data_IF_705756271596
#
_entry.id   IF_705756271596
#
_cell.length_a   1.000
_cell.length_b   1.000
_cell.length_c   1.000
_cell.angle_alpha   90.00
_cell.angle_beta   90.00
_cell.angle_gamma   90.00
#
_symmetry.space_group_name_H-M   'P 1'
#
loop_
_entity.id
_entity.type
_entity.pdbx_description
1 polymer ?
#
# COMPACT_ATOMS: atom_id res chain seq x y z
N UNK A 1 22.16 -10.63 1.61
CA UNK A 1 22.61 -10.85 0.25
C UNK A 1 21.93 -12.22 -0.26
N UNK A 2 21.25 -11.64 -1.44
CA UNK A 2 20.35 -13.25 -1.71
C UNK A 2 21.68 -13.90 -2.39
N UNK A 3 21.61 -15.14 -2.59
CA UNK A 3 22.42 -16.19 -3.22
C UNK A 3 22.37 -16.06 -4.60
N UNK A 4 23.16 -16.44 -5.35
CA UNK A 4 22.91 -16.05 -6.90
C UNK A 4 22.38 -17.74 -7.43
N UNK A 5 21.78 -18.71 -6.07
CA UNK A 5 21.02 -19.66 -6.45
C UNK A 5 19.84 -19.20 -6.62
N UNK A 6 19.44 -18.62 -5.74
CA UNK A 6 17.98 -17.74 -4.79
C UNK A 6 17.75 -16.38 -6.65
N UNK A 7 19.03 -15.89 -6.89
CA UNK A 7 18.76 -15.35 -8.37
C UNK A 7 17.70 -15.67 -9.78
N UNK A 8 18.56 -17.35 -9.85
CA UNK A 8 18.28 -18.13 -10.86
C UNK A 8 16.70 -18.46 -11.17
N UNK A 9 16.36 -18.81 -9.57
CA UNK A 9 14.59 -19.32 -8.93
C UNK A 9 14.11 -17.97 -9.29
N UNK A 10 14.47 -16.85 -8.89
CA UNK A 10 13.22 -15.67 -9.20
C UNK A 10 13.18 -15.43 -10.83
N UNK A 11 14.28 -15.70 -11.44
CA UNK A 11 14.75 -15.23 -13.27
C UNK A 11 13.68 -16.22 -13.42
N UNK A 12 13.76 -18.00 -13.26
CA UNK A 12 12.96 -18.80 -13.69
C UNK A 12 11.13 -18.68 -13.33
N UNK A 13 11.13 -17.91 -12.08
CA UNK A 13 9.56 -17.75 -12.14
C UNK A 13 8.85 -16.33 -12.85
N UNK A 14 10.36 -15.40 -12.86
CA UNK A 14 9.98 -14.27 -13.82
C UNK A 14 9.47 -14.87 -15.14
N UNK A 15 10.45 -15.69 -15.99
CA UNK A 15 10.20 -15.95 -17.23
C UNK A 15 8.74 -16.75 -17.46
N UNK A 16 8.30 -17.90 -16.67
CA UNK A 16 7.51 -18.30 -16.34
C UNK A 16 5.71 -17.32 -15.99
N UNK A 17 6.36 -16.53 -15.76
CA UNK A 17 5.08 -15.63 -15.22
C UNK A 17 5.29 -14.70 -16.33
N UNK A 18 5.95 -14.27 -16.58
CA UNK A 18 6.06 -12.92 -18.28
C UNK A 18 5.45 -14.15 -19.48
N UNK A 19 4.95 -15.35 -19.54
CA UNK A 19 4.37 -16.64 -20.18
C UNK A 19 3.13 -16.60 -20.03
N UNK A 20 2.89 -16.69 -18.96
CA UNK A 20 1.43 -16.61 -18.10
C UNK A 20 0.89 -15.74 -18.31
N UNK A 21 1.11 -14.99 -17.90
CA UNK A 21 0.37 -13.18 -17.76
C UNK A 21 1.15 -11.91 -17.81
N UNK A 22 1.34 -11.97 -19.46
CA UNK A 22 2.04 -10.61 -19.97
C UNK A 22 1.31 -9.08 -19.70
N UNK A 23 0.60 -8.95 -19.66
CA UNK A 23 -0.16 -8.08 -18.41
C UNK A 23 -0.10 -7.48 -16.90
N UNK A 24 -0.16 -8.59 -16.54
CA UNK A 24 0.22 -8.35 -14.80
C UNK A 24 1.52 -8.65 -14.64
N UNK A 25 2.53 -8.71 -15.54
CA UNK A 25 4.01 -8.38 -15.99
C UNK A 25 4.86 -7.50 -16.14
N UNK A 26 3.40 -6.58 -17.47
CA UNK A 26 3.70 -5.47 -17.52
C UNK A 26 4.09 -4.40 -16.22
N UNK A 27 2.45 -4.63 -15.53
CA UNK A 27 2.07 -3.82 -14.37
C UNK A 27 2.90 -3.84 -13.67
N UNK A 28 4.08 -4.71 -13.12
CA UNK A 28 4.78 -5.14 -11.96
C UNK A 28 6.20 -4.49 -12.77
N UNK A 29 6.32 -4.74 -14.12
CA UNK A 29 7.22 -4.10 -14.21
C UNK A 29 7.70 -2.02 -14.25
N UNK A 30 6.55 -1.81 -14.82
CA UNK A 30 6.18 -0.63 -14.90
C UNK A 30 5.82 0.17 -13.12
N UNK A 31 5.67 -0.41 -11.83
CA UNK A 31 5.98 -0.04 -11.07
C UNK A 31 4.56 0.88 -10.42
N UNK A 32 3.50 0.85 -11.51
CA UNK A 32 2.34 1.10 -11.58
C UNK A 32 1.40 0.94 -10.78
N UNK A 33 1.64 -0.67 -10.25
CA UNK A 33 0.72 -1.35 -9.53
C UNK A 33 0.84 -0.49 -8.07
N UNK A 34 1.81 -0.68 -7.36
CA UNK A 34 2.10 -0.14 -6.19
C UNK A 34 1.32 1.10 -5.91
N UNK A 35 1.66 2.29 -7.24
CA UNK A 35 1.07 2.90 -6.94
C UNK A 35 -0.51 3.35 -7.03
N UNK A 36 -1.03 2.74 -8.19
CA UNK A 36 -2.14 2.42 -7.96
C UNK A 36 -3.13 2.20 -6.57
N UNK A 37 -2.74 0.77 -6.05
CA UNK A 37 -3.40 0.56 -4.90
C UNK A 37 -2.93 1.30 -3.34
N UNK A 38 -1.77 1.85 -3.45
CA UNK A 38 -1.24 2.52 -2.66
C UNK A 38 -2.53 3.44 -2.35
N UNK A 39 -2.86 4.76 -3.64
CA UNK A 39 -4.19 5.30 -3.55
C UNK A 39 -5.12 5.04 -3.48
N UNK A 40 -5.60 3.80 -3.87
CA UNK A 40 -6.68 3.44 -3.64
C UNK A 40 -7.14 2.69 -2.19
N UNK A 41 -6.17 2.58 -1.52
CA UNK A 41 -6.01 2.06 0.08
C UNK A 41 -6.06 3.72 1.48
N UNK A 42 -5.37 4.50 0.52
CA UNK A 42 -5.51 5.74 1.15
C UNK A 42 -6.69 6.26 1.04
N UNK A 43 -7.54 6.26 -0.26
CA UNK A 43 -8.15 7.05 -0.23
C UNK A 43 -9.38 6.50 0.39
N UNK A 44 -9.62 5.39 0.52
CA UNK A 44 -10.68 4.26 1.15
C UNK A 44 -10.36 4.21 2.78
N UNK A 45 -9.09 3.98 3.24
CA UNK A 45 -8.99 4.25 4.69
C UNK A 45 -9.52 5.95 4.97
N UNK A 46 -8.92 6.60 4.02
CA UNK A 46 -9.43 8.11 4.79
C UNK A 46 -11.11 8.13 4.65
N UNK A 47 -11.64 7.71 3.46
CA UNK A 47 -13.64 7.40 3.52
C UNK A 47 -14.13 6.58 4.49
N UNK A 48 -13.18 5.46 4.97
CA UNK A 48 -13.94 4.92 6.59
C UNK A 48 -13.61 5.73 7.61
N UNK A 49 -12.43 6.61 8.10
CA UNK A 49 -12.05 7.42 9.01
C UNK A 49 -13.45 8.44 8.91
N UNK A 50 -13.89 8.76 7.96
CA UNK A 50 -13.98 10.20 8.05
C UNK A 50 -15.62 9.84 8.17
N UNK A 51 -16.37 8.41 8.09
CA UNK A 51 -17.37 7.89 8.06
C UNK A 51 -17.56 7.52 9.47
N UNK A 52 -16.77 7.09 10.32
CA UNK A 52 -16.43 7.15 11.58
C UNK A 52 -16.19 8.02 12.40
N UNK A 53 -15.86 9.17 11.83
CA UNK A 53 -15.89 10.62 12.82
C UNK A 53 -17.30 11.03 12.85
N UNK A 54 -17.70 11.07 11.57
CA UNK A 54 -19.34 11.56 11.65
C UNK A 54 -19.91 10.90 12.31
N UNK A 55 -20.08 9.67 12.32
CA UNK A 55 -21.28 8.89 13.13
C UNK A 55 -20.34 8.83 14.28
N UNK A 56 -19.46 8.80 15.07
CA UNK A 56 -19.22 8.95 16.85
C UNK A 56 -19.45 10.78 17.19
N UNK A 57 -19.32 11.79 15.73
CA UNK A 57 -20.10 12.60 16.43
C UNK A 57 -21.26 13.02 16.44
N UNK A 58 -22.11 12.37 15.53
CA UNK A 58 -23.75 12.23 15.59
C UNK A 58 -23.96 11.20 16.78
N UNK A 59 -23.33 10.37 16.99
CA UNK A 59 -23.98 9.30 18.14
C UNK A 59 -22.94 9.97 19.36
N UNK A 60 -22.69 11.22 19.47
CA UNK A 60 -21.58 11.00 20.88
C UNK A 60 -21.04 10.33 21.38
N UNK A 61 -20.44 9.07 20.36
CA UNK A 61 -19.35 8.18 21.14
C UNK A 61 -18.21 8.49 20.87
N UNK A 62 -17.55 8.87 22.05
CA UNK A 62 -15.84 8.69 22.60
C UNK A 62 -15.19 7.57 21.70
N UNK A 63 -15.49 6.61 21.63
CA UNK A 63 -14.82 5.07 21.41
C UNK A 63 -15.09 5.22 19.66
N UNK A 64 -16.14 5.51 18.90
CA UNK A 64 -16.05 5.70 17.57
C UNK A 64 -15.35 6.67 16.92
N UNK A 65 -15.50 7.83 17.86
CA UNK A 65 -14.19 9.62 17.34
C UNK A 65 -13.17 9.00 17.58
N UNK A 66 -12.45 8.09 19.00
CA UNK A 66 -11.10 7.52 19.08
C UNK A 66 -10.33 6.68 17.92
N UNK A 67 -11.49 5.74 17.35
CA UNK A 67 -11.33 4.88 16.43
C UNK A 67 -11.32 5.16 15.01
N UNK A 68 -11.78 6.44 14.67
CA UNK A 68 -11.55 7.19 13.58
C UNK A 68 -10.68 7.93 13.13
N UNK A 69 -9.76 8.91 14.40
CA UNK A 69 -8.85 9.50 14.24
C UNK A 69 -7.99 8.67 14.38
N UNK A 70 -7.40 7.47 15.10
CA UNK A 70 -6.52 6.35 15.14
C UNK A 70 -6.62 5.82 13.55
N UNK A 71 -7.39 5.41 12.89
CA UNK A 71 -7.56 5.35 11.48
C UNK A 71 -6.96 6.24 10.44
N UNK A 72 -7.32 7.28 10.68
CA UNK A 72 -6.66 8.26 9.96
C UNK A 72 -5.42 8.72 10.11
N UNK A 73 -5.02 8.80 11.46
CA UNK A 73 -3.56 8.73 11.42
C UNK A 73 -2.46 7.43 11.00
N UNK A 74 -3.54 6.50 11.57
CA UNK A 74 -2.26 5.04 10.80
C UNK A 74 -2.68 5.19 9.58
N UNK A 75 -2.83 5.50 8.17
CA UNK A 75 -3.23 5.86 6.81
C UNK A 75 -2.51 6.80 6.82
N UNK A 76 -2.02 7.69 7.55
CA UNK A 76 -1.53 9.11 6.90
C UNK A 76 0.21 8.24 7.59
N UNK A 77 0.45 7.43 8.57
CA UNK A 77 1.44 7.75 8.84
C UNK A 77 2.21 6.33 7.92
N UNK A 78 1.48 5.35 7.57
CA UNK A 78 2.04 4.53 6.60
C UNK A 78 2.18 4.58 5.10
N UNK A 79 1.53 6.53 4.87
CA UNK A 79 1.83 6.98 3.54
C UNK A 79 2.90 7.70 3.81
N UNK A 80 3.63 8.19 4.90
CA UNK A 80 4.78 8.84 5.24
C UNK A 80 5.63 7.48 5.41
N UNK A 81 6.06 6.93 6.07
CA UNK A 81 6.86 5.76 5.97
C UNK A 81 7.15 5.08 4.38
N UNK A 82 5.81 4.78 3.72
CA UNK A 82 5.94 4.21 2.27
C UNK A 82 6.73 5.46 1.30
N UNK A 83 6.43 6.60 1.49
CA UNK A 83 6.81 7.70 0.56
C UNK A 83 8.82 7.53 0.90
N UNK A 84 9.19 7.88 3.07
CA UNK A 84 10.33 7.69 3.10
C UNK A 84 11.08 6.60 2.26
N UNK A 85 10.85 5.63 2.02
CA UNK A 85 11.60 4.37 2.02
C UNK A 85 12.03 4.38 0.02
N UNK A 86 10.36 4.80 -0.17
CA UNK A 86 10.84 4.65 -1.59
C UNK A 86 11.93 6.36 -1.98
N UNK A 87 12.20 7.16 -1.53
CA UNK A 87 12.69 8.11 -1.71
C UNK A 87 14.51 8.94 -1.03
N UNK A 88 14.58 7.55 -0.97
CA UNK A 88 16.52 7.29 -0.46
C UNK A 88 17.21 7.11 -1.76
N UNK A 89 18.31 7.68 -2.31
CA UNK A 89 18.53 8.16 -3.25
C UNK A 89 19.96 7.61 -2.01
N UNK A 90 20.56 6.20 -2.27
CA UNK A 90 21.78 5.71 -1.85
C UNK A 90 22.50 6.60 -1.76
N UNK A 91 23.47 6.40 -0.33
CA UNK A 91 25.03 7.37 -0.89
C UNK A 91 26.03 6.53 -1.98
#
# INVERSE_FOLDING_TARGET
MFSQHERRQLDEIEEWFEQSDPELARMLREGKYQAATRRLVACTGFAVGALLLLTGALSLSFVLIFFGVATVAGTLGWQLVSAAHNGWPGP
#
